data_IF_680351906910
#
_entry.id   IF_680351906910
#
_cell.length_a   1.000
_cell.length_b   1.000
_cell.length_c   1.000
_cell.angle_alpha   90.00
_cell.angle_beta   90.00
_cell.angle_gamma   90.00
#
_symmetry.space_group_name_H-M   'P 1'
#
loop_
_entity.id
_entity.type
_entity.pdbx_description
1 polymer ?
#
# COMPACT_ATOMS: atom_id res chain seq x y z
N UNK A 1 2.61 14.34 23.28
CA UNK A 1 3.08 15.86 23.53
C UNK A 1 3.69 15.90 22.11
N UNK A 2 3.77 17.27 21.37
CA UNK A 2 4.78 17.48 20.22
C UNK A 2 6.11 17.56 20.63
N UNK A 3 6.92 16.61 20.12
CA UNK A 3 8.75 16.64 20.18
C UNK A 3 8.83 17.00 18.76
N UNK A 4 9.53 18.16 18.72
CA UNK A 4 10.25 18.76 17.03
C UNK A 4 10.68 17.86 16.23
N UNK A 5 12.11 16.94 17.20
CA UNK A 5 12.76 16.35 16.66
C UNK A 5 11.70 14.78 15.48
N UNK A 6 10.83 14.53 16.35
CA UNK A 6 9.95 13.83 16.10
C UNK A 6 8.85 14.29 14.74
N UNK A 7 8.26 15.46 14.84
CA UNK A 7 7.44 15.90 13.89
C UNK A 7 8.64 16.06 12.48
N UNK A 8 9.69 16.68 12.87
CA UNK A 8 10.40 17.11 11.92
C UNK A 8 11.05 15.72 11.12
N UNK A 9 11.24 14.44 11.51
CA UNK A 9 11.39 13.38 10.25
C UNK A 9 10.11 13.01 10.03
N UNK A 10 8.86 13.00 10.82
CA UNK A 10 7.81 13.26 10.31
C UNK A 10 7.45 13.71 8.69
N UNK A 11 7.91 14.77 9.19
CA UNK A 11 7.35 15.59 7.95
C UNK A 11 8.52 16.17 6.82
N UNK A 12 9.59 15.08 7.09
CA UNK A 12 10.82 14.68 6.19
C UNK A 12 10.32 13.74 5.43
N UNK A 13 9.57 12.78 5.90
CA UNK A 13 9.69 11.49 5.11
C UNK A 13 7.73 11.60 4.07
N UNK A 14 6.85 12.73 4.70
CA UNK A 14 6.09 13.22 3.49
C UNK A 14 6.66 14.19 2.61
N UNK A 15 7.20 15.05 2.78
CA UNK A 15 8.40 15.98 1.88
C UNK A 15 8.81 14.67 0.78
N UNK A 16 9.54 13.82 1.26
CA UNK A 16 10.07 12.69 0.69
C UNK A 16 9.54 12.05 -0.59
N UNK A 17 7.74 12.08 -0.17
CA UNK A 17 7.17 11.04 -0.82
C UNK A 17 6.61 11.70 -1.69
N UNK A 18 6.33 13.31 -1.70
CA UNK A 18 5.91 13.97 -2.50
C UNK A 18 6.67 14.85 -3.65
N UNK A 19 7.94 14.59 -3.50
CA UNK A 19 9.15 15.04 -4.18
C UNK A 19 8.80 13.55 -5.08
N UNK A 20 9.27 12.21 -4.90
CA UNK A 20 8.96 10.88 -5.11
C UNK A 20 7.72 10.86 -6.09
N UNK A 21 6.48 10.86 -6.05
CA UNK A 21 4.99 11.15 -6.44
C UNK A 21 5.23 12.34 -7.75
N UNK A 22 6.00 13.59 -7.41
CA UNK A 22 6.04 14.37 -8.02
C UNK A 22 4.75 15.77 -7.63
N UNK A 23 4.38 15.76 -6.73
CA UNK A 23 3.38 15.96 -6.02
C UNK A 23 3.90 17.15 -5.03
N UNK A 24 3.27 18.57 -5.03
CA UNK A 24 3.73 19.59 -3.68
C UNK A 24 3.18 19.52 -2.70
N UNK A 25 4.21 19.57 -1.85
CA UNK A 25 3.66 19.81 -0.30
C UNK A 25 3.36 21.22 0.00
N UNK A 26 2.16 21.25 -0.20
CA UNK A 26 1.53 22.89 -0.23
C UNK A 26 0.95 23.83 1.22
N UNK A 27 1.25 22.66 2.16
CA UNK A 27 0.36 22.68 3.60
C UNK A 27 0.21 21.43 4.64
N UNK A 28 0.19 21.70 5.75
CA UNK A 28 0.18 20.92 6.91
C UNK A 28 -0.27 21.72 7.96
N UNK A 29 -0.30 20.62 9.18
CA UNK A 29 -1.14 21.42 10.60
C UNK A 29 -0.59 19.89 11.53
N UNK A 30 -0.13 20.68 12.70
CA UNK A 30 0.09 20.22 13.53
C UNK A 30 -0.44 20.29 15.08
N UNK A 31 -1.74 19.55 15.37
CA UNK A 31 -2.27 19.89 16.73
C UNK A 31 -1.80 18.65 17.63
N UNK A 32 -2.27 19.07 19.13
CA UNK A 32 -1.92 18.05 20.50
C UNK A 32 -3.50 17.92 20.55
N UNK A 33 -3.57 16.98 21.08
CA UNK A 33 -5.04 16.49 21.21
C UNK A 33 -4.85 15.74 22.62
N UNK A 34 -4.81 16.59 23.79
CA UNK A 34 -4.98 15.98 25.24
C UNK A 34 -6.28 15.34 25.60
N UNK A 35 -5.68 14.34 26.00
CA UNK A 35 -7.30 13.08 26.43
C UNK A 35 -8.10 12.59 25.26
N UNK A 36 -7.56 12.67 24.17
CA UNK A 36 -7.74 12.02 22.82
C UNK A 36 -6.92 10.77 22.74
N UNK A 37 -4.91 11.19 22.46
CA UNK A 37 -4.36 10.52 22.52
C UNK A 37 -3.67 10.06 23.64
N UNK A 38 -2.64 9.17 23.35
CA UNK A 38 -1.64 8.84 25.12
C UNK A 38 0.04 9.54 24.39
N UNK A 39 0.33 9.95 25.58
CA UNK A 39 1.71 11.24 25.07
C UNK A 39 2.43 10.39 23.77
N UNK A 40 2.78 9.01 23.58
CA UNK A 40 3.71 8.37 22.95
C UNK A 40 2.78 8.26 21.28
N UNK A 41 1.38 8.41 21.20
CA UNK A 41 0.39 8.47 20.27
C UNK A 41 0.53 9.64 19.10
N UNK A 42 0.48 9.04 17.70
CA UNK A 42 -0.11 9.75 16.77
C UNK A 42 -0.46 9.39 15.82
N UNK A 43 -2.08 10.45 14.89
CA UNK A 43 -2.01 10.08 13.87
C UNK A 43 -1.54 10.67 12.39
N UNK A 44 -1.52 10.48 11.31
CA UNK A 44 -1.07 10.92 10.43
C UNK A 44 -2.33 10.95 9.33
N UNK A 45 -2.66 12.44 8.63
CA UNK A 45 -3.78 12.25 7.75
C UNK A 45 -3.34 13.24 6.63
N UNK A 46 -3.49 12.68 5.33
CA UNK A 46 -3.16 13.20 4.30
C UNK A 46 -4.32 13.81 3.45
N UNK A 47 -4.04 14.73 2.86
CA UNK A 47 -5.21 15.11 1.75
C UNK A 47 -4.69 15.68 0.76
N UNK A 48 -5.44 15.37 -0.64
CA UNK A 48 -4.56 15.42 -1.70
C UNK A 48 -5.49 16.16 -2.31
N UNK A 49 -5.05 16.95 -3.39
CA UNK A 49 -5.89 17.38 -4.89
C UNK A 49 -5.13 17.22 -6.12
N UNK A 50 -6.07 16.49 -7.08
CA UNK A 50 -5.32 16.81 -8.43
C UNK A 50 -6.57 16.98 -9.10
N UNK A 51 -6.15 17.53 -10.31
CA UNK A 51 -6.73 17.57 -11.69
C UNK A 51 -6.63 16.64 -13.14
N UNK A 52 -7.64 16.44 -13.87
CA UNK A 52 -6.95 16.06 -15.10
C UNK A 52 -8.04 16.73 -15.78
N UNK A 53 -8.11 16.70 -17.48
CA UNK A 53 -8.66 16.74 -17.97
C UNK A 53 -10.04 15.71 -18.45
N UNK A 54 -11.39 16.20 -18.72
CA UNK A 54 -12.71 15.26 -18.25
C UNK A 54 -12.31 14.46 -19.34
N UNK A 55 -11.99 14.86 -20.55
CA UNK A 55 -11.83 13.39 -21.66
C UNK A 55 -10.53 12.40 -21.22
N UNK A 56 -9.85 12.81 -20.62
CA UNK A 56 -8.81 11.83 -19.88
C UNK A 56 -9.04 11.09 -18.58
N UNK A 57 -10.50 11.42 -17.94
CA UNK A 57 -10.50 10.10 -16.90
C UNK A 57 -11.09 8.91 -17.31
N UNK A 58 -10.33 7.83 -16.55
CA UNK A 58 -10.59 6.85 -16.78
C UNK A 58 -11.34 5.78 -15.87
N UNK A 59 -12.26 5.36 -16.66
CA UNK A 59 -13.10 5.14 -16.00
C UNK A 59 -14.30 3.64 -15.91
N UNK A 60 -13.07 2.74 -16.45
CA UNK A 60 -13.53 1.44 -17.07
C UNK A 60 -14.38 1.02 -18.10
N UNK A 61 -14.81 2.35 -18.60
CA UNK A 61 -16.06 1.87 -19.83
C UNK A 61 -15.49 1.39 -20.68
N UNK A 62 -14.35 1.22 -21.12
CA UNK A 62 -13.70 1.01 -22.49
C UNK A 62 -12.82 -0.04 -22.15
N UNK A 63 -12.94 -1.23 -21.07
CA UNK A 63 -12.55 -2.07 -20.74
C UNK A 63 -13.31 -3.41 -21.60
N UNK A 64 -12.63 -3.86 -22.03
CA UNK A 64 -12.89 -5.37 -23.25
C UNK A 64 -12.86 -6.53 -23.11
N UNK A 65 -13.13 -7.44 -23.62
CA UNK A 65 -12.66 -8.87 -23.83
C UNK A 65 -11.40 -9.09 -24.41
N UNK A 66 -10.52 -9.32 -24.13
CA UNK A 66 -9.17 -9.75 -24.28
C UNK A 66 -8.08 -8.64 -24.29
N UNK A 67 -8.60 -7.86 -23.07
CA UNK A 67 -7.44 -6.79 -22.27
C UNK A 67 -6.82 -7.60 -21.63
N UNK A 68 -5.43 -6.81 -21.53
CA UNK A 68 -4.39 -7.53 -20.20
C UNK A 68 -4.75 -6.52 -19.00
N UNK A 69 -4.28 -7.25 -17.97
CA UNK A 69 -4.28 -7.33 -16.81
C UNK A 69 -2.74 -6.91 -16.47
N UNK A 70 -2.30 -5.38 -15.82
CA UNK A 70 -0.87 -5.42 -16.10
C UNK A 70 -0.75 -5.36 -14.19
N UNK A 71 0.10 -5.99 -13.61
CA UNK A 71 0.42 -5.97 -12.69
C UNK A 71 1.41 -5.37 -12.15
N UNK A 72 1.37 -4.19 -10.75
CA UNK A 72 2.78 -3.58 -10.93
C UNK A 72 2.63 -3.96 -8.70
N UNK A 73 3.80 -5.21 -8.75
CA UNK A 73 4.18 -5.38 -7.56
C UNK A 73 3.98 -4.04 -6.37
N UNK A 74 4.20 -4.92 -5.30
CA UNK A 74 4.01 -3.87 -3.79
C UNK A 74 5.45 -4.31 -3.34
N UNK A 75 6.12 -3.43 -2.48
CA UNK A 75 6.86 -3.60 -1.69
C UNK A 75 6.86 -4.46 -0.35
N UNK A 76 5.76 -5.01 0.03
CA UNK A 76 5.21 -5.62 1.54
C UNK A 76 4.03 -4.96 1.73
N UNK A 77 3.66 -5.19 2.85
CA UNK A 77 2.40 -5.47 3.31
C UNK A 77 2.30 -3.72 2.96
N UNK A 78 2.75 -2.90 2.63
CA UNK A 78 2.35 -1.43 2.64
C UNK A 78 1.73 -0.87 3.87
N UNK A 79 0.29 -0.22 3.68
CA UNK A 79 -0.59 0.49 4.98
C UNK A 79 -1.60 -0.48 5.06
N UNK A 80 -2.02 -1.31 4.60
CA UNK A 80 -2.87 -2.54 4.42
C UNK A 80 -2.95 -3.43 5.46
N UNK A 81 -4.13 -4.24 6.08
CA UNK A 81 -3.97 -5.52 6.50
C UNK A 81 -3.09 -5.45 7.96
N UNK A 82 -2.62 -4.22 8.79
CA UNK A 82 -2.02 -4.53 9.85
C UNK A 82 -2.84 -5.33 11.24
N UNK A 83 -3.98 -4.90 11.13
CA UNK A 83 -4.56 -5.80 12.14
C UNK A 83 -4.10 -7.41 12.33
N UNK A 84 -4.43 -7.82 11.64
CA UNK A 84 -4.13 -9.17 11.52
C UNK A 84 -2.72 -9.36 11.31
N UNK A 85 -1.37 -8.63 10.47
CA UNK A 85 -0.38 -8.53 10.88
C UNK A 85 0.39 -8.29 12.41
N UNK A 86 -0.11 -7.85 13.16
CA UNK A 86 -0.05 -7.85 14.00
C UNK A 86 -0.64 -8.59 15.19
N UNK A 87 -1.60 -9.44 15.15
CA UNK A 87 -1.85 -10.09 15.51
C UNK A 87 -1.46 -11.51 15.10
N UNK A 88 -0.91 -11.85 14.06
CA UNK A 88 -0.28 -12.83 14.23
C UNK A 88 1.02 -12.95 14.42
N UNK A 89 2.01 -11.70 14.38
CA UNK A 89 3.29 -12.10 14.75
C UNK A 89 3.34 -11.32 16.28
N UNK A 90 2.78 -10.64 16.53
CA UNK A 90 3.15 -10.12 17.74
C UNK A 90 2.20 -10.78 19.26
N UNK A 91 1.10 -11.18 18.24
CA UNK A 91 -0.15 -11.45 19.67
C UNK A 91 -0.01 -13.55 19.77
N UNK A 92 -0.06 -14.14 18.38
CA UNK A 92 -0.13 -15.63 18.35
C UNK A 92 1.48 -16.36 18.21
N UNK A 93 2.28 -15.69 18.09
CA UNK A 93 3.34 -16.18 17.83
C UNK A 93 4.92 -15.68 18.71
N UNK A 94 3.90 -14.44 19.80
CA UNK A 94 5.34 -13.32 20.43
C UNK A 94 6.24 -13.40 19.55
N UNK A 95 6.62 -13.12 18.69
CA UNK A 95 7.54 -12.40 17.71
C UNK A 95 7.96 -11.18 18.23
N UNK A 96 9.02 -10.88 18.73
CA UNK A 96 9.72 -9.91 18.93
C UNK A 96 9.75 -8.94 17.92
N UNK A 97 9.95 -7.26 18.05
CA UNK A 97 9.47 -6.31 16.76
C UNK A 97 11.54 -6.62 16.24
N UNK A 98 12.36 -6.69 17.01
CA UNK A 98 13.47 -6.77 16.57
C UNK A 98 14.21 -7.91 16.03
N UNK A 99 13.23 -9.41 16.28
CA UNK A 99 13.76 -10.49 16.24
C UNK A 99 13.98 -10.65 14.34
N UNK A 100 15.14 -11.58 14.63
CA UNK A 100 15.07 -12.14 13.38
C UNK A 100 14.71 -13.74 13.17
N UNK A 101 13.87 -13.70 12.07
CA UNK A 101 12.93 -15.10 12.69
C UNK A 101 13.98 -16.51 11.62
N UNK A 102 13.63 -17.24 12.21
CA UNK A 102 14.39 -18.43 11.75
C UNK A 102 13.75 -18.84 10.36
N UNK A 103 14.57 -18.80 9.14
CA UNK A 103 14.14 -19.84 8.11
C UNK A 103 13.50 -18.30 6.93
N UNK A 104 13.48 -16.95 8.04
CA UNK A 104 13.21 -15.91 7.10
C UNK A 104 14.42 -14.68 7.89
N UNK A 105 15.48 -15.18 7.76
CA UNK A 105 16.80 -14.53 8.09
C UNK A 105 16.87 -12.74 6.57
N UNK A 106 16.55 -13.21 5.68
CA UNK A 106 16.67 -12.50 4.73
C UNK A 106 15.85 -11.31 4.86
N UNK A 107 14.81 -11.83 5.90
CA UNK A 107 13.57 -10.12 5.85
C UNK A 107 14.34 -9.02 6.95
N UNK A 108 15.78 -9.95 7.75
CA UNK A 108 16.19 -8.76 8.58
C UNK A 108 15.28 -8.93 9.94
N UNK A 109 15.47 -7.95 10.61
CA UNK A 109 14.56 -7.74 11.78
C UNK A 109 12.71 -7.42 11.49
N UNK A 110 12.01 -8.18 11.47
CA UNK A 110 9.99 -8.28 11.14
C UNK A 110 10.00 -7.33 11.82
N UNK A 111 10.71 -6.15 12.45
CA UNK A 111 9.59 -4.63 12.44
C UNK A 111 10.28 -3.80 11.46
N UNK A 112 11.34 -4.27 11.19
CA UNK A 112 12.08 -3.42 10.13
C UNK A 112 11.60 -4.05 8.84
N UNK A 113 11.30 -4.88 8.12
CA UNK A 113 10.81 -5.18 7.21
C UNK A 113 8.95 -5.20 7.00
N UNK A 114 8.60 -5.17 8.05
CA UNK A 114 7.23 -4.87 8.35
C UNK A 114 6.97 -2.99 8.14
N UNK A 115 7.92 -2.23 8.44
CA UNK A 115 7.96 -1.06 8.29
C UNK A 115 8.22 -0.39 6.42
N UNK A 116 8.41 -1.23 5.84
CA UNK A 116 8.75 -0.94 4.34
C UNK A 116 7.97 -0.22 4.14
N UNK A 117 8.32 0.97 3.50
CA UNK A 117 7.41 1.94 2.57
C UNK A 117 6.79 1.50 2.03
N UNK A 118 5.76 1.74 1.59
CA UNK A 118 4.50 2.07 0.40
C UNK A 118 5.42 2.72 -0.92
N UNK A 119 5.23 1.62 -1.62
CA UNK A 119 5.55 1.67 -3.36
C UNK A 119 4.87 3.11 -3.86
N UNK A 120 5.76 3.79 -4.59
CA UNK A 120 4.97 5.43 -4.98
C UNK A 120 4.22 4.93 -6.31
N UNK A 121 3.15 4.60 -6.53
CA UNK A 121 2.95 4.17 -8.35
C UNK A 121 2.61 5.78 -9.29
N UNK A 122 2.50 6.79 -8.65
CA UNK A 122 1.93 8.01 -9.29
C UNK A 122 2.93 8.02 -10.71
N UNK A 123 4.38 8.08 -10.59
CA UNK A 123 5.01 8.29 -11.99
C UNK A 123 5.07 6.89 -12.64
N UNK A 124 5.05 6.10 -12.50
CA UNK A 124 4.56 4.94 -13.17
C UNK A 124 3.51 4.39 -13.88
N UNK A 125 2.15 4.43 -13.01
CA UNK A 125 1.12 5.02 -13.86
C UNK A 125 1.06 5.95 -14.40
N UNK A 126 1.32 7.08 -14.21
CA UNK A 126 1.13 8.15 -15.20
C UNK A 126 2.49 8.04 -16.73
N UNK A 127 2.79 7.39 -16.55
CA UNK A 127 3.78 6.84 -17.84
C UNK A 127 3.28 5.82 -18.39
N UNK A 128 2.68 4.93 -18.02
CA UNK A 128 1.81 4.04 -18.77
C UNK A 128 0.43 4.30 -19.53
N UNK A 129 0.30 5.53 -19.14
CA UNK A 129 -1.27 6.70 -19.53
C UNK A 129 -0.64 7.07 -20.57
N UNK A 130 0.27 7.25 -20.43
CA UNK A 130 0.98 8.56 -21.84
C UNK A 130 1.48 7.30 -22.91
N UNK A 131 2.07 5.81 -22.36
CA UNK A 131 2.42 5.29 -23.62
C UNK A 131 1.65 4.19 -24.12
N UNK A 132 0.48 4.28 -23.33
CA UNK A 132 -0.27 2.77 -23.83
C UNK A 132 -1.92 3.48 -23.49
N UNK A 133 -3.01 3.10 -24.22
CA UNK A 133 -4.02 2.77 -24.18
C UNK A 133 -4.65 1.82 -22.54
N UNK A 134 -4.75 2.77 -21.28
CA UNK A 134 -5.27 2.21 -20.35
C UNK A 134 -7.04 2.59 -20.14
N UNK A 135 -7.37 1.66 -19.98
CA UNK A 135 -8.82 1.09 -20.00
C UNK A 135 -9.49 1.48 -18.41
N UNK A 136 -8.81 0.44 -17.32
CA UNK A 136 -8.62 0.40 -16.00
C UNK A 136 -7.70 0.79 -15.00
N UNK A 137 -7.55 1.13 -14.08
CA UNK A 137 -7.07 0.81 -13.05
C UNK A 137 -7.73 0.47 -11.70
N UNK A 138 -7.11 -0.16 -11.08
CA UNK A 138 -7.45 -0.84 -9.49
C UNK A 138 -6.16 -0.89 -8.15
N UNK A 139 -6.41 -0.13 -7.25
CA UNK A 139 -5.96 -0.23 -6.68
C UNK A 139 -6.52 -1.51 -5.59
N UNK A 140 -5.40 -2.63 -5.35
CA UNK A 140 -5.93 -3.48 -4.56
C UNK A 140 -5.61 -3.48 -3.24
N UNK A 141 -6.62 -3.31 -2.18
CA UNK A 141 -6.84 -3.27 -0.99
C UNK A 141 -7.28 -4.43 -0.20
N UNK A 142 -8.00 -4.21 0.86
CA UNK A 142 -8.77 -5.00 1.31
C UNK A 142 -9.86 -5.64 0.59
N UNK A 143 -9.71 -6.92 0.88
CA UNK A 143 -10.83 -8.04 0.02
C UNK A 143 -10.13 -8.25 -1.41
N UNK A 144 -8.93 -7.73 -1.45
CA UNK A 144 -7.99 -8.56 -2.67
C UNK A 144 -8.90 -8.47 -4.28
N UNK A 145 -8.38 -8.84 -5.07
CA UNK A 145 -9.05 -9.25 -6.24
C UNK A 145 -10.23 -9.32 -6.37
N UNK A 146 -10.76 -9.91 -5.35
CA UNK A 146 -12.40 -10.30 -5.91
C UNK A 146 -13.06 -9.34 -5.43
N UNK A 147 -12.70 -8.47 -4.49
CA UNK A 147 -13.38 -7.30 -4.46
C UNK A 147 -13.30 -5.36 -5.22
N UNK A 148 -11.59 -5.55 -5.29
CA UNK A 148 -10.95 -4.37 -5.78
C UNK A 148 -11.45 -4.17 -7.21
N UNK A 149 -11.07 -5.36 -8.38
CA UNK A 149 -11.18 -5.50 -9.58
C UNK A 149 -12.59 -5.34 -10.03
N UNK A 150 -13.95 -6.16 -9.64
CA UNK A 150 -15.03 -5.33 -10.23
C UNK A 150 -15.16 -4.55 -10.39
N UNK A 151 -14.84 -3.41 -9.10
CA UNK A 151 -14.63 -1.87 -9.52
C UNK A 151 -14.75 -0.74 -10.04
N UNK A 152 -14.16 -1.45 -11.37
CA UNK A 152 -13.52 -0.84 -12.65
C UNK A 152 -14.21 -1.58 -13.92
N UNK A 153 -14.88 -2.70 -13.27
CA UNK A 153 -15.06 -3.48 -14.47
C UNK A 153 -16.58 -3.14 -15.15
N UNK A 154 -16.74 -3.26 -16.23
CA UNK A 154 -18.29 -3.40 -17.06
C UNK A 154 -18.86 -4.37 -16.67
N UNK A 155 -20.48 -4.72 -16.55
CA UNK A 155 -21.11 -6.03 -16.57
C UNK A 155 -21.10 -7.22 -17.63
N UNK A 156 -20.89 -7.97 -16.97
CA UNK A 156 -20.46 -9.24 -17.75
C UNK A 156 -19.31 -9.54 -18.40
N UNK A 157 -18.24 -9.14 -17.70
CA UNK A 157 -17.11 -9.24 -18.00
C UNK A 157 -16.44 -10.07 -16.51
N UNK A 158 -15.18 -10.49 -16.84
CA UNK A 158 -14.71 -11.52 -15.86
C UNK A 158 -13.26 -11.69 -15.81
N UNK A 159 -12.58 -11.21 -14.63
CA UNK A 159 -10.95 -11.36 -14.89
C UNK A 159 -10.80 -12.37 -14.81
N UNK A 160 -9.33 -13.19 -15.48
CA UNK A 160 -8.73 -14.81 -15.05
C UNK A 160 -7.38 -13.91 -14.75
N UNK A 161 -6.72 -14.50 -13.88
CA UNK A 161 -5.36 -14.89 -13.21
C UNK A 161 -4.83 -15.57 -13.19
N UNK A 162 -3.79 -15.63 -13.26
CA UNK A 162 -2.81 -16.59 -13.12
C UNK A 162 -2.29 -16.71 -11.71
N UNK A 163 -2.17 -17.24 -10.68
CA UNK A 163 -1.65 -16.82 -9.10
C UNK A 163 -0.92 -17.00 -9.25
N UNK A 164 0.03 -18.77 -10.55
CA UNK A 164 1.52 -18.38 -10.53
C UNK A 164 2.33 -17.73 -11.02
N UNK A 165 2.02 -16.60 -11.74
CA UNK A 165 2.59 -15.20 -12.89
C UNK A 165 3.28 -14.61 -12.10
N UNK A 166 3.59 -14.57 -10.94
CA UNK A 166 4.50 -13.31 -10.60
C UNK A 166 4.90 -14.23 -8.86
N UNK A 167 5.97 -13.51 -8.84
CA UNK A 167 6.47 -13.61 -7.38
C UNK A 167 5.91 -13.15 -6.30
N UNK A 168 5.95 -14.16 -5.34
CA UNK A 168 5.39 -13.77 -3.83
C UNK A 168 6.66 -13.45 -3.06
N UNK A 169 6.18 -12.18 -2.23
CA UNK A 169 7.43 -11.50 -1.42
C UNK A 169 7.44 -12.38 -0.15
N UNK A 170 8.65 -12.38 0.19
CA UNK A 170 9.29 -13.48 1.71
C UNK A 170 8.22 -13.23 2.49
N UNK A 171 7.82 -11.84 2.63
CA UNK A 171 7.05 -10.94 3.90
C UNK A 171 6.03 -12.21 3.78
N UNK A 172 5.16 -12.59 2.66
CA UNK A 172 3.85 -12.44 2.48
C UNK A 172 3.85 -14.47 2.89
N UNK A 173 4.70 -14.88 2.62
CA UNK A 173 4.84 -16.40 2.81
C UNK A 173 5.20 -16.53 4.52
N UNK A 174 6.17 -15.67 4.62
CA UNK A 174 6.20 -15.21 6.59
C UNK A 174 4.65 -15.42 6.83
N UNK A 175 4.04 -14.63 6.77
CA UNK A 175 2.76 -14.33 7.20
C UNK A 175 2.04 -15.51 7.28
N UNK A 176 2.05 -15.98 5.97
CA UNK A 176 0.86 -17.00 5.43
C UNK A 176 1.74 -18.16 6.58
N UNK A 177 2.63 -18.57 6.43
CA UNK A 177 3.01 -19.57 7.23
C UNK A 177 2.85 -19.54 8.65
N UNK A 178 3.18 -17.92 9.47
CA UNK A 178 2.99 -18.08 10.74
C UNK A 178 1.62 -18.10 11.01
N UNK A 179 0.67 -17.31 10.27
CA UNK A 179 -0.33 -17.04 10.27
C UNK A 179 -1.35 -18.19 10.22
N UNK A 180 -1.23 -19.39 9.72
CA UNK A 180 -1.88 -20.78 9.17
C UNK A 180 -2.87 -20.26 8.08
N UNK A 181 -2.24 -18.68 7.59
CA UNK A 181 -4.07 -18.67 6.57
C UNK A 181 -3.75 -19.67 5.57
N UNK A 182 -5.05 -19.68 4.41
CA UNK A 182 -5.59 -20.31 3.47
C UNK A 182 -4.80 -19.30 2.60
N UNK A 183 -4.51 -20.52 0.98
CA UNK A 183 -4.46 -20.01 -0.17
C UNK A 183 -5.07 -18.87 -0.62
#
# INVERSE_FOLDING_TARGET
KAEPAKIEQIVKGVADGCVQSGAALIGGETAEMPGLYEEDEYDLAGFAVGACEKSAIITGEKIVEGDVLVGIASSGVHSNGYSLVRKIVFADNGIAVDAVVEGYEDLGPIGEALLTPTKLYAKPVLAAIQEAEVHGCAHVTGGGFYENLPRMMPQGLATEIDLGSWPVLRIFEFLQEKGALAD
#
